data_IF_161089864934
#
_entry.id   IF_161089864934
#
_cell.length_a   1.000
_cell.length_b   1.000
_cell.length_c   1.000
_cell.angle_alpha   90.00
_cell.angle_beta   90.00
_cell.angle_gamma   90.00
#
_symmetry.space_group_name_H-M   'P 1'
#
loop_
_entity.id
_entity.type
_entity.pdbx_description
1 polymer ?
#
# COMPACT_ATOMS: atom_id res chain seq x y z
N UNK A 1 29.67 -15.92 -8.41
CA UNK A 1 28.78 -15.24 -8.10
C UNK A 1 29.05 -14.40 -7.36
N UNK A 2 29.43 -12.72 -7.65
CA UNK A 2 29.56 -11.75 -6.53
C UNK A 2 28.62 -11.36 -5.48
N UNK A 3 28.61 -11.30 -4.16
CA UNK A 3 27.84 -10.86 -3.06
C UNK A 3 26.88 -9.56 -3.32
N UNK A 4 27.46 -8.67 -4.71
CA UNK A 4 26.68 -7.53 -4.93
C UNK A 4 25.32 -8.17 -5.98
N UNK A 5 25.72 -9.17 -6.62
CA UNK A 5 24.68 -9.67 -7.87
C UNK A 5 23.61 -10.46 -7.08
N UNK A 6 24.28 -11.17 -5.99
CA UNK A 6 22.99 -12.27 -5.04
C UNK A 6 21.69 -11.07 -4.48
N UNK A 7 22.90 -9.94 -3.75
CA UNK A 7 21.80 -8.75 -3.11
C UNK A 7 20.82 -8.06 -3.93
N UNK A 8 21.50 -7.94 -5.53
CA UNK A 8 20.55 -7.27 -6.70
C UNK A 8 19.68 -8.24 -7.29
N UNK A 9 19.78 -9.35 -7.10
CA UNK A 9 18.60 -10.35 -7.27
C UNK A 9 17.67 -10.60 -5.74
N UNK A 10 17.73 -10.58 -4.51
CA UNK A 10 17.46 -10.58 -3.46
C UNK A 10 15.96 -9.58 -3.65
N UNK A 11 17.21 -8.32 -3.67
CA UNK A 11 16.45 -6.90 -3.60
C UNK A 11 14.99 -7.01 -5.30
N UNK A 12 15.53 -7.31 -6.33
CA UNK A 12 13.97 -7.11 -7.14
C UNK A 12 13.26 -8.30 -7.21
N UNK A 13 13.30 -9.89 -6.62
CA UNK A 13 12.19 -10.34 -6.16
C UNK A 13 11.58 -9.79 -5.26
N UNK A 14 12.46 -9.00 -4.08
CA UNK A 14 11.58 -8.57 -3.03
C UNK A 14 10.75 -7.35 -3.59
N UNK A 15 11.22 -6.66 -4.32
CA UNK A 15 10.21 -5.21 -5.12
C UNK A 15 9.20 -5.55 -6.02
N UNK A 16 9.65 -7.31 -6.70
CA UNK A 16 8.03 -7.68 -7.62
C UNK A 16 7.32 -7.97 -6.57
N UNK A 17 7.45 -9.03 -5.89
CA UNK A 17 7.01 -9.60 -4.28
C UNK A 17 5.86 -8.56 -3.95
N UNK A 18 6.43 -7.42 -3.30
CA UNK A 18 6.04 -6.15 -2.64
C UNK A 18 4.67 -5.18 -3.70
N UNK A 19 5.13 -5.08 -4.95
CA UNK A 19 4.45 -4.45 -5.85
C UNK A 19 3.44 -5.40 -6.46
N UNK A 20 3.35 -6.66 -6.51
CA UNK A 20 2.06 -7.32 -6.62
C UNK A 20 1.27 -7.65 -5.64
N UNK A 21 1.45 -7.78 -4.32
CA UNK A 21 0.88 -7.91 -2.98
C UNK A 21 0.13 -6.28 -2.66
N UNK A 22 0.83 -5.41 -3.08
CA UNK A 22 0.58 -3.83 -3.00
C UNK A 22 -0.39 -4.09 -3.27
N UNK A 23 -0.60 -3.95 -4.70
CA UNK A 23 -1.82 -3.98 -6.00
C UNK A 23 -2.58 -4.85 -5.89
N UNK A 24 -2.90 -5.91 -5.06
CA UNK A 24 -3.74 -7.47 -4.66
C UNK A 24 -4.36 -6.43 -3.30
N UNK A 25 -3.29 -5.85 -2.21
CA UNK A 25 -4.24 -5.27 -0.88
C UNK A 25 -5.02 -4.22 -1.59
N UNK A 26 -4.68 -3.37 -2.44
CA UNK A 26 -5.12 -1.86 -3.14
C UNK A 26 -6.67 -2.24 -3.59
N UNK A 27 -6.62 -3.71 -4.59
CA UNK A 27 -7.63 -4.06 -4.72
C UNK A 27 -9.04 -4.49 -4.00
N UNK A 28 -8.58 -5.13 -2.96
CA UNK A 28 -9.16 -6.07 -2.35
C UNK A 28 -9.67 -4.74 -1.34
N UNK A 29 -8.97 -3.63 -0.66
CA UNK A 29 -9.40 -2.55 0.05
C UNK A 29 -10.70 -1.63 -1.30
N UNK A 30 -10.31 -1.31 -2.14
CA UNK A 30 -11.75 -1.09 -3.10
C UNK A 30 -12.90 -1.82 -3.32
N UNK A 31 -12.69 -3.22 -3.19
CA UNK A 31 -13.58 -3.74 -2.97
C UNK A 31 -14.32 -4.39 -1.87
N UNK A 32 -13.79 -4.18 -0.52
CA UNK A 32 -13.98 -3.68 0.94
C UNK A 32 -15.39 -2.74 0.70
N UNK A 33 -14.47 -1.51 0.35
CA UNK A 33 -15.01 -0.20 0.56
C UNK A 33 -16.39 -0.24 -0.61
N UNK A 34 -16.09 -0.53 -1.35
CA UNK A 34 -17.63 -0.27 -2.36
C UNK A 34 -18.69 -1.74 -1.90
N UNK A 35 -18.22 -2.61 -1.14
CA UNK A 35 -19.30 -3.81 -0.40
C UNK A 35 -20.15 -3.26 0.34
N UNK A 36 -19.04 -2.50 1.28
CA UNK A 36 -19.70 -1.70 2.64
C UNK A 36 -20.44 -0.67 2.29
N UNK A 37 -20.27 0.23 0.94
CA UNK A 37 -21.07 1.50 0.51
C UNK A 37 -22.30 0.64 -0.17
N UNK A 38 -22.30 -0.25 -0.69
CA UNK A 38 -24.05 -1.05 -1.04
C UNK A 38 -24.31 -1.45 0.05
N UNK A 39 -23.83 -1.61 1.21
CA UNK A 39 -24.43 -2.31 2.44
C UNK A 39 -25.10 -0.81 2.88
N UNK A 40 -24.39 -0.02 3.15
CA UNK A 40 -24.76 1.30 3.58
C UNK A 40 -26.13 1.83 3.07
N UNK A 41 -26.15 1.75 1.68
CA UNK A 41 -27.28 2.11 0.71
C UNK A 41 -28.52 1.16 1.18
N UNK A 42 -28.19 -0.17 1.49
CA UNK A 42 -29.69 -0.91 1.31
C UNK A 42 -30.28 -0.82 2.83
N UNK A 43 -29.01 -0.68 4.17
CA UNK A 43 -29.43 -0.49 5.42
C UNK A 43 -30.22 0.91 5.65
N UNK A 44 -29.67 1.78 4.73
CA UNK A 44 -30.53 3.34 4.55
C UNK A 44 -31.99 3.17 4.41
N UNK A 45 -32.39 2.55 2.83
CA UNK A 45 -33.32 1.87 2.42
C UNK A 45 -34.26 1.73 3.32
N UNK A 46 -33.71 0.39 4.53
CA UNK A 46 -34.50 -0.48 4.94
C UNK A 46 -35.06 0.24 6.03
N UNK A 47 -34.41 1.19 6.84
CA UNK A 47 -34.44 2.17 7.93
C UNK A 47 -35.40 2.52 7.82
N UNK A 48 -35.09 3.36 6.89
CA UNK A 48 -36.15 4.65 5.84
C UNK A 48 -37.52 3.93 5.45
N UNK A 49 -37.53 2.68 5.23
CA UNK A 49 -38.74 1.60 4.74
C UNK A 49 -39.57 1.69 6.22
N UNK A 50 -39.13 1.19 7.20
CA UNK A 50 -39.29 1.43 8.88
C UNK A 50 -40.18 2.13 8.98
N UNK A 51 -39.82 3.38 8.92
CA UNK A 51 -40.25 4.68 9.29
C UNK A 51 -41.48 5.05 8.84
N UNK A 52 -41.28 4.87 6.95
CA UNK A 52 -42.41 4.65 6.15
C UNK A 52 -43.73 4.54 6.03
N UNK A 53 -43.68 2.84 6.92
CA UNK A 53 -44.60 1.61 6.97
C UNK A 53 -44.78 2.28 8.62
N UNK A 54 -44.17 2.94 9.84
CA UNK A 54 -44.46 3.09 10.99
C UNK A 54 -45.12 4.60 10.78
N UNK A 55 -45.20 5.18 10.21
CA UNK A 55 -45.90 6.45 10.05
C UNK A 55 -47.30 6.05 9.14
N UNK A 56 -47.58 5.30 8.35
CA UNK A 56 -49.20 4.53 7.81
C UNK A 56 -49.66 3.90 8.87
N UNK A 57 -49.12 3.31 9.87
CA UNK A 57 -49.72 2.06 10.61
C UNK A 57 -50.76 2.62 11.91
N UNK A 58 -52.23 2.08 11.73
CA UNK A 58 -53.14 2.50 12.62
C UNK A 58 -53.08 2.71 13.85
N UNK A 59 -52.44 1.07 14.14
CA UNK A 59 -51.97 0.61 15.33
C UNK A 59 -50.71 1.11 15.96
N UNK A 60 -50.95 1.75 17.03
CA UNK A 60 -49.96 2.75 17.73
C UNK A 60 -49.17 1.99 18.64
N UNK A 61 -49.06 0.83 19.44
CA UNK A 61 -48.12 0.12 19.43
C UNK A 61 -47.19 -0.14 18.69
N UNK A 62 -47.58 -1.12 17.49
CA UNK A 62 -47.23 -1.43 15.98
C UNK A 62 -46.29 -0.33 15.87
N UNK A 63 -46.59 0.87 15.29
CA UNK A 63 -45.96 1.79 15.06
C UNK A 63 -44.91 1.88 15.56
N UNK A 64 -45.06 2.69 17.01
CA UNK A 64 -43.90 3.14 17.93
C UNK A 64 -42.63 2.12 17.72
N UNK A 65 -43.11 0.71 17.53
CA UNK A 65 -42.03 -0.42 17.62
C UNK A 65 -41.80 -0.04 16.06
N UNK A 66 -42.03 0.08 15.16
CA UNK A 66 -41.65 0.13 13.72
C UNK A 66 -40.50 1.63 13.78
N UNK A 67 -40.96 2.30 14.02
CA UNK A 67 -40.23 3.77 14.41
C UNK A 67 -38.70 3.58 15.37
N UNK A 68 -39.00 3.03 16.00
CA UNK A 68 -38.26 2.42 17.28
C UNK A 68 -36.98 1.51 16.58
N UNK A 69 -37.41 0.89 15.35
CA UNK A 69 -36.71 -0.05 14.57
C UNK A 69 -35.81 0.58 13.33
N UNK A 70 -36.63 1.34 13.23
CA UNK A 70 -36.02 2.47 11.88
C UNK A 70 -35.14 3.13 12.59
N UNK A 71 -35.27 4.06 13.53
CA UNK A 71 -34.70 4.64 14.55
C UNK A 71 -32.78 3.99 14.67
N UNK A 72 -33.02 2.71 15.10
CA UNK A 72 -32.35 1.40 15.40
C UNK A 72 -31.54 1.37 14.45
N UNK A 73 -31.89 1.08 13.10
CA UNK A 73 -31.69 0.85 12.03
C UNK A 73 -30.45 2.09 11.81
N UNK A 74 -30.97 3.46 11.40
CA UNK A 74 -30.32 4.40 11.18
C UNK A 74 -29.15 4.52 11.83
N UNK A 75 -29.17 4.78 13.20
CA UNK A 75 -28.12 4.70 14.39
C UNK A 75 -26.86 3.50 13.73
N UNK A 76 -27.21 2.23 13.88
CA UNK A 76 -26.79 0.92 13.28
C UNK A 76 -26.12 1.46 12.37
N UNK A 77 -26.34 1.64 11.04
CA UNK A 77 -25.95 2.73 9.88
C UNK A 77 -24.55 3.47 10.03
N UNK A 78 -24.99 4.59 10.92
CA UNK A 78 -23.97 5.11 10.45
C UNK A 78 -22.91 4.82 11.93
N UNK A 79 -22.72 4.15 12.61
CA UNK A 79 -21.65 3.55 13.94
C UNK A 79 -21.08 2.52 12.80
N UNK A 80 -21.98 1.78 11.72
CA UNK A 80 -21.13 1.28 10.92
C UNK A 80 -20.11 1.78 9.88
N UNK A 81 -20.97 2.62 9.40
CA UNK A 81 -20.03 3.47 8.12
C UNK A 81 -18.64 3.71 9.26
N UNK A 82 -19.06 4.56 10.14
CA UNK A 82 -17.67 5.03 11.33
C UNK A 82 -16.09 4.16 11.39
N UNK A 83 -17.52 3.09 11.78
CA UNK A 83 -16.30 2.07 12.03
C UNK A 83 -15.83 0.76 11.09
N UNK A 84 -16.70 0.61 10.27
CA UNK A 84 -16.28 -0.81 9.19
C UNK A 84 -15.88 -0.24 7.22
N UNK A 85 -15.82 1.71 7.50
CA UNK A 85 -15.36 2.38 6.23
C UNK A 85 -14.17 3.23 6.58
N UNK A 86 -14.57 4.51 7.29
CA UNK A 86 -13.72 5.56 7.98
C UNK A 86 -12.29 5.12 8.18
N UNK A 87 -12.68 3.96 9.36
CA UNK A 87 -11.17 4.12 9.98
C UNK A 87 -10.69 2.88 9.42
N UNK A 88 -10.90 1.84 8.83
CA UNK A 88 -10.06 0.79 8.55
C UNK A 88 -9.59 1.30 7.41
N UNK A 89 -10.43 2.34 6.29
CA UNK A 89 -9.60 3.15 5.09
C UNK A 89 -8.45 4.02 5.60
N UNK A 90 -8.55 4.21 6.42
CA UNK A 90 -7.46 5.46 6.99
C UNK A 90 -6.25 4.88 7.07
N UNK A 91 -6.29 3.75 8.19
CA UNK A 91 -5.25 3.07 8.90
C UNK A 91 -4.57 2.17 7.46
N UNK A 92 -5.61 1.83 6.59
CA UNK A 92 -5.08 0.67 5.43
C UNK A 92 -4.11 1.90 4.51
N UNK A 93 -4.73 2.80 4.08
CA UNK A 93 -4.30 4.14 3.45
C UNK A 93 -2.47 4.20 3.71
N UNK A 94 -2.50 4.50 4.82
CA UNK A 94 -1.56 4.91 5.80
C UNK A 94 -0.39 4.11 5.56
N UNK A 95 -0.78 3.05 5.55
CA UNK A 95 -0.24 1.40 6.00
C UNK A 95 0.49 1.26 4.56
N UNK A 96 -0.43 1.61 3.19
CA UNK A 96 -0.13 0.96 2.32
C UNK A 96 1.39 2.16 1.97
N UNK A 97 0.54 3.94 2.43
CA UNK A 97 1.81 4.38 1.95
C UNK A 97 3.18 4.81 2.16
N UNK A 98 2.89 4.38 3.90
CA UNK A 98 4.14 3.51 4.17
C UNK A 98 5.29 2.16 3.58
N UNK A 99 4.30 1.44 3.29
CA UNK A 99 4.91 0.33 2.14
C UNK A 99 5.51 1.31 1.16
N UNK A 100 4.75 2.25 0.47
CA UNK A 100 5.51 2.90 -0.72
C UNK A 100 6.67 3.79 -0.76
N UNK A 101 6.48 4.55 0.47
CA UNK A 101 8.06 5.04 0.86
C UNK A 101 8.97 4.81 1.12
N UNK A 102 8.63 3.75 2.30
CA UNK A 102 9.95 2.99 2.74
C UNK A 102 10.70 1.97 2.26
N UNK A 103 9.95 0.83 1.34
CA UNK A 103 10.35 -0.19 0.91
C UNK A 103 10.38 -0.22 -1.07
N UNK A 104 9.25 0.32 -1.84
CA UNK A 104 8.85 0.26 -2.98
C UNK A 104 9.56 1.38 -4.06
N UNK A 105 9.73 2.78 -3.36
CA UNK A 105 10.16 3.80 -3.75
C UNK A 105 11.80 3.56 -3.91
N UNK A 106 12.41 2.89 -2.79
CA UNK A 106 13.87 3.30 -2.28
C UNK A 106 14.56 2.26 -3.57
N UNK A 107 13.79 1.12 -3.37
CA UNK A 107 13.98 -0.03 -4.25
C UNK A 107 14.02 0.22 -5.73
N UNK A 108 12.96 1.04 -6.13
CA UNK A 108 13.26 1.11 -8.25
C UNK A 108 13.85 2.61 -8.11
N UNK A 109 14.12 3.36 -6.90
CA UNK A 109 15.04 4.23 -7.65
C UNK A 109 16.70 3.83 -7.54
N UNK A 110 17.21 2.72 -6.82
CA UNK A 110 18.10 1.65 -6.74
C UNK A 110 17.89 1.37 -8.53
N UNK A 111 17.37 0.56 -8.76
CA UNK A 111 16.55 -0.25 -9.88
C UNK A 111 17.30 1.33 -11.37
N UNK A 112 16.57 1.99 -11.46
CA UNK A 112 16.42 2.95 -12.27
C UNK A 112 18.74 3.83 -12.00
N UNK A 113 19.24 3.67 -10.80
CA UNK A 113 20.41 4.15 -10.63
C UNK A 113 21.25 3.20 -11.34
N UNK A 114 20.75 1.63 -10.95
CA UNK A 114 22.12 1.12 -11.97
C UNK A 114 21.79 0.84 -13.14
N UNK A 115 20.48 1.01 -13.77
CA UNK A 115 20.51 1.19 -15.37
C UNK A 115 21.06 2.23 -16.32
N UNK A 116 20.68 3.11 -15.69
CA UNK A 116 22.04 4.20 -15.88
C UNK A 116 23.45 4.07 -15.94
N UNK A 117 23.96 3.61 -14.89
CA UNK A 117 25.13 3.05 -14.36
C UNK A 117 25.83 2.15 -15.31
N UNK A 118 24.99 0.94 -16.24
CA UNK A 118 25.04 -0.22 -16.64
C UNK A 118 25.13 0.36 -17.72
N UNK A 119 24.35 1.76 -18.51
CA UNK A 119 23.96 2.20 -20.11
C UNK A 119 25.45 2.99 -20.03
N UNK A 120 26.01 3.76 -18.64
CA UNK A 120 26.97 4.52 -19.18
C UNK A 120 28.22 3.65 -19.18
N UNK A 121 28.63 2.92 -18.36
CA UNK A 121 29.64 1.64 -18.62
C UNK A 121 29.36 0.66 -20.20
N UNK A 122 28.62 0.62 -20.49
CA UNK A 122 28.51 -0.29 -21.92
C UNK A 122 29.01 1.10 -23.13
N UNK A 123 28.59 2.47 -22.75
CA UNK A 123 29.14 3.65 -23.83
C UNK A 123 30.39 4.02 -23.46
N UNK A 124 30.94 3.64 -22.25
CA UNK A 124 32.24 4.13 -21.88
C UNK A 124 33.29 2.66 -22.88
N UNK A 125 33.03 1.86 -22.46
CA UNK A 125 33.39 0.67 -23.40
C UNK A 125 33.24 0.42 -24.62
N UNK A 126 32.56 1.06 -25.20
CA UNK A 126 32.54 1.23 -26.93
C UNK A 126 32.95 2.07 -27.08
N UNK A 127 33.51 3.49 -26.29
CA UNK A 127 34.29 4.68 -26.93
C UNK A 127 35.82 3.94 -26.81
N UNK A 128 36.12 2.66 -25.91
CA UNK A 128 38.02 2.35 -25.87
C UNK A 128 38.09 1.94 -27.60
N UNK A 129 37.26 1.65 -28.24
CA UNK A 129 37.41 0.87 -29.72
C UNK A 129 37.49 2.29 -30.49
N UNK A 130 37.56 3.19 -30.45
CA UNK A 130 38.33 4.16 -31.52
C UNK A 130 38.11 5.80 -30.75
N UNK A 131 37.62 5.92 -30.23
CA UNK A 131 37.32 7.65 -29.66
C UNK A 131 38.14 8.65 -29.32
N UNK A 132 38.14 10.06 -29.44
CA UNK A 132 38.94 10.85 -28.84
C UNK A 132 38.87 10.80 -27.26
N UNK A 133 40.39 10.89 -26.75
CA UNK A 133 40.45 10.85 -25.86
C UNK A 133 40.21 11.97 -24.56
N UNK A 134 39.73 12.98 -25.40
CA UNK A 134 38.72 14.18 -24.18
C UNK A 134 37.01 13.63 -24.15
N UNK A 135 36.92 12.64 -24.93
CA UNK A 135 35.45 12.09 -24.71
C UNK A 135 35.34 10.91 -23.75
N UNK A 136 36.64 10.12 -24.18
CA UNK A 136 36.62 9.06 -23.20
C UNK A 136 36.90 9.61 -21.49
N UNK A 137 37.60 10.65 -21.63
CA UNK A 137 37.88 11.39 -20.20
C UNK A 137 36.29 11.62 -19.61
N UNK A 138 35.65 12.65 -20.48
CA UNK A 138 34.10 13.03 -20.49
C UNK A 138 33.69 11.78 -19.56
N UNK A 139 33.12 10.96 -20.71
CA UNK A 139 32.34 10.23 -20.14
C UNK A 139 32.88 8.87 -18.79
N UNK A 140 34.17 8.93 -18.57
CA UNK A 140 34.72 8.33 -17.34
C UNK A 140 34.61 9.28 -15.75
N UNK A 141 33.95 10.65 -16.25
CA UNK A 141 34.00 11.50 -15.02
C UNK A 141 32.19 11.21 -14.89
N UNK A 142 31.68 10.93 -16.06
CA UNK A 142 30.02 10.98 -15.88
C UNK A 142 29.82 9.43 -15.10
N UNK A 143 30.68 8.58 -15.28
CA UNK A 143 30.88 7.43 -14.73
C UNK A 143 30.98 6.99 -13.70
N UNK A 144 31.97 7.72 -12.74
CA UNK A 144 32.21 8.09 -11.69
C UNK A 144 30.94 8.58 -10.50
N UNK A 145 30.75 9.59 -11.05
CA UNK A 145 30.01 10.58 -10.33
C UNK A 145 28.20 9.63 -10.43
N UNK A 146 28.15 8.68 -11.35
CA UNK A 146 27.13 7.93 -11.34
C UNK A 146 27.47 6.59 -10.38
N UNK A 147 28.33 6.12 -10.67
CA UNK A 147 28.90 5.66 -9.14
C UNK A 147 28.62 5.71 -7.86
N UNK A 148 29.08 6.91 -7.71
CA UNK A 148 28.70 7.81 -6.26
C UNK A 148 27.72 7.80 -6.39
N UNK A 149 26.47 8.11 -7.44
CA UNK A 149 25.26 8.10 -7.04
C UNK A 149 24.54 6.80 -6.99
N UNK A 150 24.31 5.69 -7.08
CA UNK A 150 24.22 3.73 -6.58
C UNK A 150 24.82 4.11 -5.22
N UNK A 151 26.05 4.18 -5.28
CA UNK A 151 26.32 3.67 -3.64
C UNK A 151 25.50 5.14 -2.77
N UNK A 152 25.53 6.31 -2.90
CA UNK A 152 24.54 6.56 -2.17
C UNK A 152 22.85 6.24 -1.68
N UNK A 153 22.59 5.81 -3.02
CA UNK A 153 21.15 5.01 -2.94
C UNK A 153 21.27 3.49 -2.51
N UNK A 154 22.34 3.26 -2.51
CA UNK A 154 22.55 1.98 -1.80
C UNK A 154 22.30 2.01 -0.04
N UNK A 155 22.90 3.34 0.18
CA UNK A 155 23.28 3.33 1.50
C UNK A 155 21.28 4.36 1.88
N UNK A 156 21.07 4.85 1.32
CA UNK A 156 19.59 5.21 1.83
C UNK A 156 18.38 4.06 1.48
N UNK A 157 18.92 2.73 0.63
CA UNK A 157 18.11 1.50 0.88
C UNK A 157 18.20 1.29 2.03
N UNK A 158 19.53 0.74 2.90
CA UNK A 158 19.76 0.40 4.11
C UNK A 158 18.95 0.63 5.12
N UNK A 159 18.98 2.06 4.99
CA UNK A 159 18.06 3.23 6.05
C UNK A 159 17.03 2.74 5.60
N UNK A 160 16.67 3.17 4.85
CA UNK A 160 14.81 2.95 4.23
C UNK A 160 14.13 1.35 4.42
N UNK A 161 15.62 0.50 4.78
CA UNK A 161 15.11 -0.74 4.89
C UNK A 161 14.74 -1.31 6.41
N UNK A 162 15.71 -0.82 7.01
CA UNK A 162 15.54 -0.78 8.41
C UNK A 162 15.01 0.19 9.23
N UNK A 163 14.28 1.43 8.88
CA UNK A 163 13.29 1.74 9.08
C UNK A 163 11.82 1.25 8.57
N UNK A 164 11.57 0.09 7.19
CA UNK A 164 10.63 -0.21 7.31
C UNK A 164 10.63 -1.55 8.20
N UNK A 165 11.08 -2.57 8.34
CA UNK A 165 11.42 -3.24 9.61
C UNK A 165 10.99 -3.26 10.98
N UNK A 166 12.04 -1.77 11.05
CA UNK A 166 11.04 -1.07 12.22
C UNK A 166 10.08 -0.97 12.60
N UNK A 167 9.16 -0.25 11.60
CA UNK A 167 7.85 -0.12 11.31
C UNK A 167 7.08 -1.90 11.32
N UNK A 168 7.06 -2.17 10.31
CA UNK A 168 6.64 -4.19 10.22
C UNK A 168 6.83 -4.30 11.86
N UNK A 169 7.72 -4.16 12.57
CA UNK A 169 8.04 -5.05 14.05
C UNK A 169 6.42 -3.85 14.89
N UNK A 170 6.76 -3.00 14.87
CA UNK A 170 6.15 -2.45 15.73
C UNK A 170 4.72 -1.82 15.25
N UNK A 171 4.00 -2.17 14.20
CA UNK A 171 2.70 -1.86 13.74
C UNK A 171 2.06 -3.05 12.96
N UNK A 172 3.17 -3.91 12.19
CA UNK A 172 2.09 -4.95 10.98
C UNK A 172 2.13 -6.51 12.09
N UNK A 173 2.73 -6.37 13.74
CA UNK A 173 3.23 -7.81 14.36
C UNK A 173 1.74 -8.78 13.61
N UNK A 174 2.25 -9.86 13.09
CA UNK A 174 1.02 -10.86 12.87
C UNK A 174 0.99 -11.52 14.60
N UNK A 175 -0.02 -10.53 14.60
CA UNK A 175 -0.48 -11.85 16.41
C UNK A 175 -0.53 -13.32 15.58
N UNK A 176 0.20 -14.52 16.00
CA UNK A 176 0.00 -15.71 16.23
C UNK A 176 -0.98 -16.13 17.40
N UNK A 177 -1.99 -15.33 17.34
CA UNK A 177 -3.31 -15.21 18.24
C UNK A 177 -4.52 -15.29 17.38
N UNK A 178 -4.77 -16.18 16.77
CA UNK A 178 -6.08 -16.76 15.85
C UNK A 178 -6.62 -16.60 17.88
N UNK A 179 -7.49 -15.67 18.26
CA UNK A 179 -8.16 -15.72 19.42
C UNK A 179 -9.88 -16.05 17.99
N UNK A 180 -9.92 -17.78 18.03
CA UNK A 180 -11.52 -17.66 17.64
C UNK A 180 -12.38 -17.12 18.45
N UNK A 181 -12.62 -16.20 17.73
CA UNK A 181 -14.52 -15.34 18.49
C UNK A 181 -15.06 -16.61 18.50
N UNK A 182 -15.24 -17.48 19.66
CA UNK A 182 -16.88 -18.15 19.86
C UNK A 182 -17.55 -16.75 19.85
N UNK A 183 -18.64 -17.36 18.80
CA UNK A 183 -20.07 -16.74 19.04
C UNK A 183 -20.84 -17.52 19.53
N UNK A 184 -21.19 -17.34 21.25
CA UNK A 184 -22.13 -18.03 21.54
C UNK A 184 -23.04 -17.02 21.88
#
# INVERSE_FOLDING_TARGET
>A
MNANELRGRSLQAQLQFMERNGRALEELVAKTLKAREEQESFLNGFAKSLEDIAAQEGFQPLAKCLGSLGECGQRLVNESHDVMLLRPESEILQTVTQIQDWAIVPMKDREKAIKIEAKLQKEYDELRRGSSAKEKEKKLRMLSDQKRRVENVNTLLDAHTENFDRYRIQKMKVRQRLRVCHIT
#
